data_IF_485028524966
#
_entry.id   IF_485028524966
#
_cell.length_a   1.000
_cell.length_b   1.000
_cell.length_c   1.000
_cell.angle_alpha   90.00
_cell.angle_beta   90.00
_cell.angle_gamma   90.00
#
_symmetry.space_group_name_H-M   'P 1'
#
loop_
_entity.id
_entity.type
_entity.pdbx_description
1 polymer ?
#
# COMPACT_ATOMS: atom_id res chain seq x y z
N UNK A 1 7.92 2.73 27.16
CA UNK A 1 6.60 2.64 27.91
C UNK A 1 5.52 3.71 27.91
N UNK A 2 4.55 3.32 26.58
CA UNK A 2 3.77 4.14 26.01
C UNK A 2 2.69 4.25 27.05
N UNK A 3 1.80 5.44 26.96
CA UNK A 3 0.63 5.78 27.86
C UNK A 3 -0.24 4.90 27.29
N UNK A 4 -1.32 4.17 27.83
CA UNK A 4 -2.39 3.21 27.71
C UNK A 4 -3.40 3.82 27.28
N UNK A 5 -3.68 5.21 27.53
CA UNK A 5 -4.77 6.09 27.47
C UNK A 5 -4.26 7.50 26.27
N UNK A 6 -3.28 7.42 25.71
CA UNK A 6 -2.82 8.00 24.64
C UNK A 6 -3.03 7.12 23.32
N UNK A 7 -2.60 5.89 23.84
CA UNK A 7 -2.55 4.59 22.56
C UNK A 7 -4.59 4.56 22.33
N UNK A 8 -5.07 4.85 23.12
CA UNK A 8 -6.38 4.70 22.92
C UNK A 8 -7.13 5.31 22.50
N UNK A 9 -6.83 6.45 23.30
CA UNK A 9 -7.48 7.59 22.22
C UNK A 9 -6.87 8.23 20.63
N UNK A 10 -5.44 8.04 20.22
CA UNK A 10 -5.54 7.41 19.12
C UNK A 10 -5.66 6.40 18.04
N UNK A 11 -6.11 5.31 18.55
CA UNK A 11 -6.75 4.46 17.72
C UNK A 11 -8.80 4.83 17.84
N UNK A 12 -9.21 5.39 18.82
CA UNK A 12 -10.37 5.79 18.52
C UNK A 12 -10.24 6.67 17.39
N UNK A 13 -9.70 7.81 17.57
CA UNK A 13 -9.55 8.87 15.95
C UNK A 13 -9.46 7.85 14.97
N UNK A 14 -8.79 7.35 14.87
CA UNK A 14 -8.29 6.32 13.31
C UNK A 14 -9.41 6.01 12.90
N UNK A 15 -10.20 5.07 13.79
CA UNK A 15 -11.30 4.66 13.70
C UNK A 15 -12.41 5.30 13.33
N UNK A 16 -12.30 6.61 13.89
CA UNK A 16 -13.59 7.54 13.66
C UNK A 16 -13.66 8.41 11.92
N UNK A 17 -12.23 8.76 11.69
CA UNK A 17 -11.95 9.06 10.31
C UNK A 17 -12.22 7.99 9.64
N UNK A 18 -11.68 6.58 9.69
CA UNK A 18 -11.80 5.40 8.68
C UNK A 18 -13.47 5.50 8.55
N UNK A 19 -14.06 5.07 9.87
CA UNK A 19 -15.83 4.83 9.00
C UNK A 19 -16.22 6.19 8.27
N UNK A 20 -16.08 7.75 8.76
CA UNK A 20 -16.39 8.57 7.99
C UNK A 20 -15.82 8.71 6.59
N UNK A 21 -14.70 7.77 6.02
CA UNK A 21 -14.51 7.78 4.92
C UNK A 21 -15.00 6.53 4.27
N UNK A 22 -15.49 5.70 5.13
CA UNK A 22 -16.03 4.40 4.61
C UNK A 22 -17.86 4.80 4.13
N UNK A 23 -18.24 5.98 4.55
CA UNK A 23 -19.53 6.01 4.28
C UNK A 23 -19.55 6.80 2.79
N UNK A 24 -20.44 6.85 2.14
CA UNK A 24 -20.86 7.44 1.05
C UNK A 24 -20.52 9.73 1.06
N UNK A 25 -20.39 9.73 0.50
CA UNK A 25 -20.16 11.40 0.25
C UNK A 25 -18.71 11.66 -0.28
N UNK A 26 -18.85 12.90 -0.11
CA UNK A 26 -17.52 13.83 -0.89
C UNK A 26 -16.87 14.84 0.19
N UNK A 27 -17.49 15.04 1.16
CA UNK A 27 -17.26 16.36 2.36
C UNK A 27 -16.28 14.93 3.58
N UNK A 28 -15.21 15.91 3.68
CA UNK A 28 -13.77 15.47 4.80
C UNK A 28 -14.50 16.01 6.14
N UNK A 29 -14.91 14.78 6.95
CA UNK A 29 -15.55 15.57 8.14
C UNK A 29 -14.48 16.56 9.04
N UNK A 30 -15.16 17.68 9.87
CA UNK A 30 -14.51 18.31 10.90
C UNK A 30 -13.35 17.66 12.42
N UNK A 31 -12.65 18.80 12.62
CA UNK A 31 -12.32 18.09 13.80
C UNK A 31 -13.30 17.70 15.18
N UNK A 32 -14.30 18.63 15.18
CA UNK A 32 -15.68 18.68 15.92
C UNK A 32 -15.92 17.36 16.00
N UNK A 33 -16.54 17.18 14.65
CA UNK A 33 -17.11 15.44 14.24
C UNK A 33 -16.38 14.29 14.63
N UNK A 34 -15.44 14.55 14.13
CA UNK A 34 -14.52 13.35 14.34
C UNK A 34 -14.07 13.17 16.35
N UNK A 35 -14.04 14.56 17.47
CA UNK A 35 -13.51 14.29 18.24
C UNK A 35 -15.03 13.47 18.38
N UNK A 36 -16.41 13.89 18.80
CA UNK A 36 -17.72 13.86 18.90
C UNK A 36 -17.84 12.39 18.63
N UNK A 37 -17.91 11.56 17.38
CA UNK A 37 -17.42 10.15 17.27
C UNK A 37 -16.53 9.55 18.11
N UNK A 38 -15.19 9.89 18.07
CA UNK A 38 -14.44 9.15 18.77
C UNK A 38 -14.72 9.17 20.49
N UNK A 39 -15.52 10.44 20.81
CA UNK A 39 -15.64 10.26 22.62
C UNK A 39 -14.44 11.32 22.92
N UNK A 40 -13.77 12.42 22.43
CA UNK A 40 -12.82 12.62 22.93
C UNK A 40 -12.47 13.89 22.74
N UNK A 41 -12.15 14.76 23.47
CA UNK A 41 -12.01 16.07 23.39
C UNK A 41 -11.16 17.33 21.98
N UNK A 42 -11.23 17.40 22.14
CA UNK A 42 -10.64 18.47 20.60
C UNK A 42 -9.08 18.90 21.13
N UNK A 43 -8.71 19.33 22.40
CA UNK A 43 -7.38 19.16 22.71
C UNK A 43 -6.38 18.04 22.63
N UNK A 44 -7.24 16.75 23.22
CA UNK A 44 -6.85 14.76 22.75
C UNK A 44 -6.39 15.09 21.68
N UNK A 45 -7.24 15.68 20.61
CA UNK A 45 -7.37 15.54 18.93
C UNK A 45 -5.66 16.08 19.21
N UNK A 46 -5.40 16.91 18.87
CA UNK A 46 -4.12 18.21 18.63
C UNK A 46 -3.43 17.70 19.91
N UNK A 47 -2.94 16.35 20.40
CA UNK A 47 -2.04 16.07 21.05
C UNK A 47 -1.60 14.51 20.16
N UNK A 48 -1.99 14.19 19.08
CA UNK A 48 -2.14 13.76 18.09
C UNK A 48 -2.18 13.55 16.95
N UNK A 49 -2.38 14.58 16.41
CA UNK A 49 -3.14 15.05 15.08
C UNK A 49 -2.67 16.51 14.89
N UNK A 50 -1.92 17.36 13.89
CA UNK A 50 -2.25 18.62 13.63
C UNK A 50 -3.24 19.13 12.63
N UNK A 51 -3.69 18.20 12.11
CA UNK A 51 -5.22 18.77 11.38
C UNK A 51 -5.64 16.93 10.87
N UNK A 52 -6.55 17.13 10.13
CA UNK A 52 -7.39 15.95 9.51
C UNK A 52 -6.78 14.94 8.51
N UNK A 53 -6.30 15.93 7.43
CA UNK A 53 -4.89 15.73 6.77
C UNK A 53 -4.11 14.56 7.35
N UNK A 54 -3.85 15.15 8.08
CA UNK A 54 -2.30 14.09 9.16
C UNK A 54 -3.04 12.66 9.91
N UNK A 55 -4.17 12.63 9.97
CA UNK A 55 -4.88 11.69 10.61
C UNK A 55 -5.38 10.63 9.55
N UNK A 56 -5.88 11.42 8.08
CA UNK A 56 -6.30 10.35 7.37
C UNK A 56 -5.09 9.74 6.45
N UNK A 57 -3.90 10.56 6.31
CA UNK A 57 -2.89 9.98 5.80
C UNK A 57 -2.28 8.53 7.24
N UNK A 58 -2.47 9.05 8.57
CA UNK A 58 -2.62 7.67 9.24
C UNK A 58 -2.62 6.47 9.39
N UNK A 59 -4.30 7.29 9.07
CA UNK A 59 -5.26 5.82 9.20
C UNK A 59 -5.59 5.13 7.32
N UNK A 60 -5.05 5.43 6.85
CA UNK A 60 -4.84 5.04 5.28
C UNK A 60 -3.55 4.44 5.03
N UNK A 61 -2.54 4.73 5.57
CA UNK A 61 -1.38 3.84 6.27
C UNK A 61 -1.63 2.71 7.27
N UNK A 62 -2.34 3.11 8.29
CA UNK A 62 -2.48 1.55 9.16
C UNK A 62 -3.69 0.76 8.23
N UNK A 63 -4.76 1.17 7.66
CA UNK A 63 -5.37 0.41 6.87
C UNK A 63 -4.65 -0.57 6.03
N UNK A 64 -3.80 0.61 4.97
CA UNK A 64 -2.95 -0.53 3.98
C UNK A 64 -2.14 -1.48 4.41
N UNK A 65 -1.28 -1.33 5.31
CA UNK A 65 -0.68 -2.40 6.41
C UNK A 65 -1.44 -3.73 6.56
N UNK A 66 -2.81 -3.38 7.25
CA UNK A 66 -3.68 -4.39 7.69
C UNK A 66 -3.74 -5.32 6.37
N UNK A 67 -4.07 -4.46 5.39
CA UNK A 67 -4.69 -5.39 3.55
C UNK A 67 -3.45 -6.14 3.34
N UNK A 68 -2.40 -5.37 3.27
CA UNK A 68 -0.80 -6.12 2.82
C UNK A 68 -0.44 -7.11 3.93
N UNK A 69 -1.17 -7.44 5.22
CA UNK A 69 -0.39 -8.03 6.36
C UNK A 69 -2.12 -9.67 6.41
N UNK A 70 -2.91 -9.19 5.78
CA UNK A 70 -4.56 -9.97 5.21
C UNK A 70 -3.98 -11.14 4.11
N UNK A 71 -3.10 -11.12 2.80
CA UNK A 71 -2.24 -11.76 1.77
C UNK A 71 -1.62 -12.94 2.31
N UNK A 72 -1.53 -13.68 2.08
CA UNK A 72 -0.73 -14.85 2.70
C UNK A 72 0.83 -14.62 1.99
N UNK A 73 2.14 -14.45 3.02
CA UNK A 73 3.33 -14.14 2.60
C UNK A 73 4.08 -14.98 1.55
N UNK A 74 4.45 -14.72 0.88
CA UNK A 74 5.62 -15.57 -0.01
C UNK A 74 6.18 -16.12 0.66
N UNK A 75 6.90 -17.51 0.54
CA UNK A 75 7.76 -17.87 1.81
C UNK A 75 8.90 -18.22 0.83
N UNK A 76 9.05 -18.25 -0.09
CA UNK A 76 10.10 -18.46 -0.78
C UNK A 76 10.53 -17.56 -2.09
N UNK A 77 11.85 -17.99 -2.77
CA UNK A 77 11.91 -16.90 -4.48
C UNK A 77 11.11 -17.98 -4.93
N UNK A 78 11.47 -19.15 -4.97
CA UNK A 78 10.39 -20.13 -5.96
C UNK A 78 9.16 -20.04 -5.67
N UNK A 79 8.96 -19.67 -4.95
CA UNK A 79 7.16 -19.85 -4.56
C UNK A 79 6.88 -18.46 -5.20
N UNK A 80 7.43 -17.41 -5.48
CA UNK A 80 7.18 -16.12 -5.91
C UNK A 80 5.66 -16.01 -6.94
N UNK A 81 6.68 -16.29 -7.95
CA UNK A 81 6.09 -16.43 -9.23
C UNK A 81 4.65 -16.89 -9.22
N UNK A 82 4.53 -18.10 -8.96
CA UNK A 82 3.07 -19.00 -8.90
C UNK A 82 2.28 -18.11 -7.41
N UNK A 83 2.26 -17.35 -7.13
CA UNK A 83 1.66 -17.29 -5.73
C UNK A 83 1.62 -15.54 -5.75
N UNK A 84 2.10 -14.63 -6.69
CA UNK A 84 1.71 -13.40 -7.20
C UNK A 84 0.63 -13.27 -7.77
N UNK A 85 -0.35 -13.85 -8.64
CA UNK A 85 -1.60 -13.53 -9.05
C UNK A 85 -2.33 -13.65 -8.12
N UNK A 86 -2.42 -14.63 -7.33
CA UNK A 86 -3.27 -14.85 -5.81
C UNK A 86 -3.15 -13.66 -4.83
N UNK A 87 -1.52 -13.13 -4.56
CA UNK A 87 -1.55 -12.04 -3.72
C UNK A 87 -2.25 -10.92 -4.23
N UNK A 88 -2.01 -10.43 -5.44
CA UNK A 88 -2.18 -9.51 -5.87
C UNK A 88 -3.80 -9.24 -6.27
N UNK A 89 -4.57 -10.70 -6.67
CA UNK A 89 -6.65 -10.69 -6.77
C UNK A 89 -6.38 -10.11 -4.98
N UNK A 90 -6.26 -11.04 -4.04
CA UNK A 90 -6.62 -10.93 -2.88
C UNK A 90 -6.58 -9.11 -2.42
N UNK A 91 -5.50 -8.68 -2.70
CA UNK A 91 -5.15 -7.11 -2.36
C UNK A 91 -6.47 -6.65 -2.87
N UNK A 92 -6.41 -6.37 -4.63
CA UNK A 92 -7.52 -6.07 -5.20
C UNK A 92 -8.88 -6.25 -4.45
N UNK A 93 -9.07 -7.15 -4.16
CA UNK A 93 -10.61 -7.47 -3.69
C UNK A 93 -10.58 -6.92 -2.45
N UNK A 94 -9.80 -6.59 -1.43
CA UNK A 94 -9.45 -6.24 0.10
C UNK A 94 -9.52 -4.44 -0.05
N UNK A 95 -9.04 -3.71 -1.02
CA UNK A 95 -9.10 -2.84 -1.82
C UNK A 95 -10.42 -2.26 -1.91
N UNK A 96 -11.85 -3.19 -2.47
CA UNK A 96 -13.01 -2.86 -3.29
C UNK A 96 -13.95 -3.31 -1.69
N UNK A 97 -13.37 -3.75 -0.74
CA UNK A 97 -13.96 -3.39 0.56
C UNK A 97 -14.06 -2.44 1.08
N UNK A 98 -13.62 -1.38 1.03
CA UNK A 98 -13.37 -0.26 1.51
C UNK A 98 -13.44 0.88 0.31
N UNK A 99 -13.98 0.98 -1.06
CA UNK A 99 -13.52 1.21 -2.10
C UNK A 99 -13.86 3.03 -1.88
N UNK A 100 -14.66 3.59 -1.08
CA UNK A 100 -14.92 4.66 -0.90
C UNK A 100 -14.13 5.36 -0.44
N UNK A 101 -13.35 4.46 1.04
CA UNK A 101 -12.36 5.29 2.06
C UNK A 101 -11.06 5.51 0.56
N UNK A 102 -10.89 4.38 0.08
CA UNK A 102 -9.50 4.75 -0.76
C UNK A 102 -9.52 5.58 -2.12
N UNK A 103 -10.81 5.75 -2.23
CA UNK A 103 -10.73 6.66 -3.65
C UNK A 103 -10.82 8.01 -2.74
N UNK A 104 -11.58 8.35 -1.54
CA UNK A 104 -11.80 9.94 -0.97
C UNK A 104 -10.02 10.02 -0.74
N UNK A 105 -9.32 9.51 -0.38
CA UNK A 105 -7.82 9.20 0.07
C UNK A 105 -6.74 9.88 -1.30
N UNK A 106 -7.18 9.31 -2.30
CA UNK A 106 -6.65 9.01 -3.64
C UNK A 106 -7.09 10.14 -4.30
N UNK A 107 -8.42 10.78 -4.36
CA UNK A 107 -8.45 12.20 -5.14
C UNK A 107 -8.37 13.49 -4.09
N UNK A 108 -7.65 13.20 -2.78
CA UNK A 108 -8.06 14.05 -1.76
C UNK A 108 -6.72 14.65 -1.60
N UNK A 109 -5.90 15.53 -0.59
CA UNK A 109 -5.00 16.63 -0.72
C UNK A 109 -3.60 15.80 -0.20
N UNK A 110 -4.36 14.20 0.59
CA UNK A 110 -3.18 13.04 1.25
C UNK A 110 -2.66 12.31 0.08
N UNK A 111 -3.44 12.42 -0.64
CA UNK A 111 -2.75 11.11 -1.64
C UNK A 111 -1.30 10.96 -2.14
N UNK A 112 -1.04 11.83 -2.20
CA UNK A 112 0.57 12.26 -2.69
C UNK A 112 1.38 11.07 -1.45
N UNK A 113 1.42 11.63 -0.13
CA UNK A 113 1.95 11.50 1.11
C UNK A 113 1.38 9.73 0.98
N UNK A 114 0.31 9.15 0.92
CA UNK A 114 -0.11 7.92 1.05
C UNK A 114 -0.16 6.52 -0.16
N UNK A 115 0.60 7.84 -1.19
CA UNK A 115 1.17 6.56 -2.47
C UNK A 115 2.34 6.53 -2.49
N UNK A 116 3.30 7.45 -1.80
CA UNK A 116 4.76 7.48 -1.55
C UNK A 116 5.06 6.12 -0.08
N UNK A 117 4.10 6.19 0.96
CA UNK A 117 3.93 4.86 1.38
C UNK A 117 3.57 3.68 0.91
N UNK A 118 2.86 3.91 0.16
CA UNK A 118 2.63 2.44 -0.46
C UNK A 118 3.68 2.06 -1.08
N UNK A 119 3.91 3.17 -1.79
CA UNK A 119 5.04 2.31 -2.75
C UNK A 119 7.19 1.78 -2.27
N UNK A 120 6.80 2.95 -1.03
CA UNK A 120 8.23 2.58 -0.26
C UNK A 120 7.66 1.03 0.66
N UNK A 121 6.88 1.03 1.09
CA UNK A 121 6.41 -0.56 1.71
C UNK A 121 6.31 -1.52 0.66
N UNK A 122 5.54 -1.51 -0.27
CA UNK A 122 5.76 -2.42 -1.98
C UNK A 122 7.42 -2.67 -1.99
N UNK A 123 8.03 -1.82 -2.24
CA UNK A 123 9.34 -1.45 -2.81
C UNK A 123 10.29 -2.68 -1.56
N UNK A 124 9.95 -2.69 -0.48
CA UNK A 124 10.62 -3.00 0.85
C UNK A 124 10.13 -4.68 0.84
N UNK A 125 8.62 -5.24 0.27
CA UNK A 125 8.10 -6.32 0.35
C UNK A 125 8.41 -6.79 -0.96
N UNK A 126 9.28 -6.38 -2.32
CA UNK A 126 9.53 -6.62 -3.78
C UNK A 126 10.92 -7.42 -3.15
N UNK A 127 11.87 -6.25 -2.60
CA UNK A 127 13.19 -6.43 -1.90
C UNK A 127 13.01 -7.91 -0.97
N UNK A 128 12.40 -7.94 0.33
CA UNK A 128 12.10 -8.92 1.08
C UNK A 128 11.28 -10.57 0.48
N UNK A 129 10.75 -10.56 -0.30
CA UNK A 129 9.96 -11.70 -0.94
C UNK A 129 10.11 -12.43 -2.22
N UNK A 130 10.91 -11.92 -3.09
CA UNK A 130 11.30 -11.81 -3.99
C UNK A 130 12.51 -11.84 -4.48
N UNK A 131 12.93 -13.10 -5.44
CA UNK A 131 14.08 -13.37 -6.11
C UNK A 131 15.30 -12.00 -6.61
N UNK A 132 14.41 -10.74 -6.13
CA UNK A 132 15.23 -9.55 -6.40
C UNK A 132 16.10 -9.69 -5.34
N UNK A 133 16.00 -9.93 -3.70
CA UNK A 133 17.27 -9.76 -3.36
C UNK A 133 18.07 -10.99 -3.53
N UNK A 134 17.96 -12.00 -3.86
CA UNK A 134 19.17 -12.94 -4.72
C UNK A 134 20.67 -12.00 -5.16
N UNK A 135 20.03 -11.24 -5.51
CA UNK A 135 21.18 -10.44 -6.82
C UNK A 135 21.58 -9.09 -6.08
N UNK A 136 21.07 -8.96 -4.73
CA UNK A 136 21.76 -7.98 -3.81
C UNK A 136 23.40 -8.81 -3.58
N UNK A 137 22.82 -10.39 -3.04
CA UNK A 137 24.17 -10.73 -2.71
C UNK A 137 25.45 -11.30 -3.89
N UNK A 138 25.13 -11.22 -5.26
CA UNK A 138 25.76 -11.77 -6.08
C UNK A 138 26.34 -10.45 -7.28
N UNK A 139 26.01 -9.54 -6.90
CA UNK A 139 26.47 -7.93 -8.05
C UNK A 139 26.56 -6.51 -6.98
N UNK A 140 26.51 -6.79 -6.06
CA UNK A 140 27.27 -5.88 -5.36
C UNK A 140 26.73 -4.48 -5.39
N UNK A 141 25.45 -4.55 -6.05
CA UNK A 141 24.67 -2.98 -7.06
C UNK A 141 23.65 -2.69 -5.73
N UNK A 142 23.24 -2.76 -4.44
CA UNK A 142 22.56 -2.34 -4.24
C UNK A 142 21.34 -1.87 -4.52
N UNK A 143 22.06 -0.52 -4.54
CA UNK A 143 21.68 0.57 -4.69
C UNK A 143 20.14 0.88 -6.06
N UNK A 144 21.18 -0.06 -7.64
CA UNK A 144 20.06 -0.09 -9.07
C UNK A 144 19.45 -1.19 -7.99
N UNK A 145 19.28 -2.47 -6.84
CA UNK A 145 18.31 -3.10 -6.99
C UNK A 145 17.12 -2.56 -6.24
N UNK A 146 17.66 -1.65 -5.44
CA UNK A 146 16.82 -0.74 -4.62
C UNK A 146 15.86 -0.36 -5.90
N UNK A 147 16.21 1.03 -6.46
CA UNK A 147 15.86 1.70 -7.78
C UNK A 147 14.77 0.68 -8.34
N UNK A 148 15.48 -0.26 -8.66
CA UNK A 148 14.80 -0.78 -9.87
C UNK A 148 13.31 -1.56 -8.76
N UNK A 149 13.35 -2.33 -7.35
CA UNK A 149 12.29 -2.39 -6.42
C UNK A 149 11.36 -1.31 -6.40
N UNK A 150 11.87 -0.01 -6.32
CA UNK A 150 11.04 1.08 -6.16
C UNK A 150 10.26 1.63 -7.66
N UNK A 151 10.74 1.10 -8.62
CA UNK A 151 10.64 1.53 -10.27
C UNK A 151 9.16 0.48 -10.46
N UNK A 152 9.55 -0.89 -10.08
CA UNK A 152 8.57 -1.67 -9.78
C UNK A 152 7.07 -1.60 -9.10
N UNK A 153 7.14 -0.79 -7.88
CA UNK A 153 6.52 -0.43 -6.84
C UNK A 153 5.61 0.54 -7.03
N UNK A 154 6.23 1.66 -7.91
CA UNK A 154 5.52 2.41 -8.13
C UNK A 154 4.40 2.36 -9.55
N UNK A 155 5.45 1.99 -10.45
CA UNK A 155 4.45 1.64 -11.39
C UNK A 155 3.24 0.39 -11.10
N UNK A 156 3.45 -0.43 -10.49
CA UNK A 156 2.28 -1.60 -9.40
C UNK A 156 1.34 -0.61 -9.13
N UNK A 157 1.65 0.33 -8.05
CA UNK A 157 0.78 1.20 -7.37
C UNK A 157 0.00 2.03 -8.31
N UNK A 158 0.87 2.84 -9.42
CA UNK A 158 0.01 2.91 -10.33
C UNK A 158 -1.35 2.42 -11.11
N UNK A 159 -0.94 1.51 -11.87
CA UNK A 159 -2.04 0.86 -12.30
C UNK A 159 -2.98 0.25 -11.43
N UNK A 160 -2.97 0.16 -10.01
CA UNK A 160 -3.28 -0.23 -8.66
C UNK A 160 -4.84 0.85 -8.80
N UNK A 161 -4.26 2.08 -8.59
CA UNK A 161 -4.55 3.35 -8.30
C UNK A 161 -5.54 3.69 -9.52
N UNK A 162 -5.38 3.82 -10.77
CA UNK A 162 -5.97 4.07 -11.89
C UNK A 162 -7.20 3.03 -11.90
N UNK A 163 -6.96 1.59 -11.86
CA UNK A 163 -7.99 0.42 -11.87
C UNK A 163 -8.69 1.22 -10.96
N UNK A 164 -8.23 0.97 -9.42
CA UNK A 164 -9.42 1.64 -7.93
C UNK A 164 -10.16 2.73 -8.47
N UNK A 165 -9.51 3.97 -9.18
CA UNK A 165 -10.50 4.83 -9.82
C UNK A 165 -11.39 5.03 -10.48
N UNK A 166 -11.00 3.93 -11.68
CA UNK A 166 -11.91 3.83 -12.62
C UNK A 166 -13.57 3.61 -12.09
N UNK A 167 -13.85 3.56 -10.97
CA UNK A 167 -14.71 3.01 -10.33
C UNK A 167 -15.91 2.38 -11.35
N UNK A 168 -17.45 2.43 -11.72
CA UNK A 168 -18.02 1.14 -12.50
C UNK A 168 -17.57 1.05 -13.94
N UNK A 169 -16.46 2.21 -14.65
CA UNK A 169 -15.66 1.14 -15.42
C UNK A 169 -14.87 0.92 -15.22
N UNK A 170 -14.22 -0.19 -14.60
CA UNK A 170 -12.85 -0.52 -13.92
C UNK A 170 -13.71 -2.49 -14.77
N UNK A 171 -12.20 -2.96 -15.45
CA UNK A 171 -11.74 -4.36 -15.72
C UNK A 171 -12.31 -4.97 -14.43
N UNK A 172 -12.45 -5.83 -14.69
CA UNK A 172 -13.07 -7.41 -13.65
C UNK A 172 -11.56 -7.38 -12.78
N UNK A 173 -11.46 -7.96 -11.29
CA UNK A 173 -10.61 -7.96 -10.34
C UNK A 173 -9.57 -8.99 -11.13
N UNK A 174 -10.79 -10.76 -11.25
CA UNK A 174 -9.26 -11.08 -11.95
C UNK A 174 -8.55 -10.53 -13.46
N UNK A 175 -9.15 -10.12 -14.45
CA UNK A 175 -8.17 -9.45 -15.45
C UNK A 175 -7.29 -8.61 -14.88
N UNK A 176 -7.53 -7.22 -14.23
CA UNK A 176 -6.76 -7.06 -13.40
C UNK A 176 -5.43 -7.16 -12.38
N UNK A 177 -6.00 -8.01 -11.99
CA UNK A 177 -4.58 -9.17 -11.15
C UNK A 177 -3.99 -10.01 -11.94
N UNK A 178 -4.20 -10.30 -12.91
CA UNK A 178 -3.55 -11.54 -14.22
C UNK A 178 -2.60 -10.31 -14.57
N UNK A 179 -2.90 -8.96 -15.15
CA UNK A 179 -1.97 -8.32 -15.71
C UNK A 179 -0.93 -7.86 -15.16
N UNK A 180 -1.53 -7.41 -13.83
CA UNK A 180 -0.75 -6.82 -12.74
C UNK A 180 0.24 -7.28 -12.45
N UNK A 181 0.39 -8.99 -12.18
CA UNK A 181 0.47 -9.86 -11.81
C UNK A 181 2.09 -10.56 -12.73
N UNK A 182 1.44 -10.71 -14.20
CA UNK A 182 2.47 -10.88 -15.18
C UNK A 182 3.73 -9.61 -15.39
N UNK A 183 3.00 -8.22 -15.49
CA UNK A 183 4.37 -7.38 -15.44
C UNK A 183 5.04 -7.47 -14.16
N UNK A 184 4.27 -7.42 -13.20
CA UNK A 184 5.20 -7.55 -11.85
C UNK A 184 6.40 -8.76 -12.11
N UNK A 185 5.73 -10.22 -12.14
CA UNK A 185 6.66 -11.53 -12.53
C UNK A 185 7.54 -11.17 -13.76
N UNK A 186 7.11 -10.61 -14.73
CA UNK A 186 7.80 -9.94 -16.05
C UNK A 186 9.03 -9.14 -15.77
N UNK A 187 8.89 -8.24 -14.94
CA UNK A 187 9.72 -7.00 -14.49
C UNK A 187 11.01 -7.65 -13.80
N UNK A 188 10.90 -8.63 -12.81
CA UNK A 188 10.99 -9.44 -11.84
C UNK A 188 12.20 -10.29 -12.44
N UNK A 189 11.48 -10.98 -13.53
CA UNK A 189 12.63 -12.50 -14.13
C UNK A 189 13.46 -11.77 -15.49
N UNK A 190 12.99 -10.24 -15.56
CA UNK A 190 13.77 -9.78 -16.99
C UNK A 190 15.20 -9.45 -16.49
N UNK A 191 15.60 -8.83 -15.08
CA UNK A 191 16.12 -8.60 -14.48
C UNK A 191 17.45 -10.10 -14.23
N UNK A 192 16.55 -11.33 -14.01
CA UNK A 192 17.41 -12.44 -14.05
C UNK A 192 18.14 -12.82 -15.20
N UNK A 193 17.72 -12.58 -16.51
CA UNK A 193 18.42 -12.54 -17.90
C UNK A 193 19.87 -11.33 -18.01
N UNK A 194 19.36 -10.39 -17.04
CA UNK A 194 20.43 -9.59 -17.23
C UNK A 194 21.30 -9.80 -16.65
N UNK A 195 21.68 -10.64 -15.58
CA UNK A 195 22.83 -10.80 -14.89
C UNK A 195 23.99 -11.98 -15.66
N UNK A 196 22.88 -13.15 -15.63
CA UNK A 196 23.15 -14.71 -16.28
C UNK A 196 24.21 -13.75 -17.82
N UNK A 197 23.84 -12.94 -18.67
CA UNK A 197 24.70 -11.90 -19.81
C UNK A 197 25.73 -11.73 -19.19
N UNK A 198 25.70 -11.19 -18.47
CA UNK A 198 27.04 -10.11 -17.70
C UNK A 198 27.65 -10.55 -16.94
N UNK A 199 27.51 -12.30 -16.24
CA UNK A 199 28.57 -13.06 -15.81
C UNK A 199 29.00 -14.24 -16.76
N UNK A 200 28.90 -14.15 -18.03
CA UNK A 200 29.39 -14.61 -18.90
C UNK A 200 30.90 -13.83 -19.94
N UNK A 201 30.34 -12.64 -19.57
CA UNK A 201 31.38 -11.29 -20.10
C UNK A 201 32.33 -11.18 -19.50
N UNK A 202 32.78 -12.32 -18.26
CA UNK A 202 34.04 -12.02 -17.73
C UNK A 202 34.79 -13.09 -17.97
#
# INVERSE_FOLDING_TARGET
MTDPRLTRSRELLTAAITSALDHPGDAQPSITELCAEAGVSRPTFYQHFGDVSSLIEAAAVERMHALFGSVTPVSSAEEWEPAVPRVVHGLLDGLLVHADFYRRVLTGGTARAVQESVVAFLAQRLLTFSPLAERESAAGDHARVERFATFLAAGTTWLVVGWLLEGDSRRPVAAAATDIAELLVTGVASQRLAALHSTSAK
#
